data_IF_291759780064
#
_entry.id   IF_291759780064
#
_cell.length_a   1.000
_cell.length_b   1.000
_cell.length_c   1.000
_cell.angle_alpha   90.00
_cell.angle_beta   90.00
_cell.angle_gamma   90.00
#
_symmetry.space_group_name_H-M   'P 1'
#
loop_
_entity.id
_entity.type
_entity.pdbx_description
1 polymer ?
#
# COMPACT_ATOMS: atom_id res chain seq x y z
N UNK A 1 13.95 -16.57 6.86
CA UNK A 1 15.33 -17.06 5.74
C UNK A 1 15.48 -18.66 5.83
N UNK A 2 15.60 -19.46 6.72
CA UNK A 2 15.70 -21.13 6.29
C UNK A 2 14.93 -21.61 5.33
N UNK A 3 13.65 -21.26 5.40
CA UNK A 3 12.14 -21.54 4.40
C UNK A 3 12.40 -20.99 3.03
N UNK A 4 13.19 -20.03 3.00
CA UNK A 4 13.65 -19.38 1.65
C UNK A 4 14.79 -20.47 0.92
N UNK A 5 15.75 -20.13 1.33
CA UNK A 5 16.88 -21.66 1.50
C UNK A 5 16.77 -23.03 1.26
N UNK A 6 15.56 -23.04 1.63
CA UNK A 6 15.11 -24.82 1.32
C UNK A 6 14.59 -24.53 -0.06
N UNK A 7 13.62 -23.87 -0.49
CA UNK A 7 13.24 -23.59 -1.72
C UNK A 7 13.41 -23.03 -2.86
N UNK A 8 14.49 -22.66 -3.10
CA UNK A 8 15.64 -22.13 -3.36
C UNK A 8 16.25 -23.52 -4.07
N UNK A 9 16.81 -24.66 -2.66
CA UNK A 9 17.42 -26.08 -3.76
C UNK A 9 16.72 -26.86 -4.48
N UNK A 10 15.43 -26.55 -4.20
CA UNK A 10 14.15 -27.46 -4.94
C UNK A 10 13.99 -26.36 -6.65
N UNK A 11 14.18 -25.02 -6.51
CA UNK A 11 14.26 -24.08 -7.91
C UNK A 11 15.46 -24.36 -8.76
N UNK A 12 16.86 -25.37 -8.16
CA UNK A 12 17.58 -25.26 -8.51
C UNK A 12 17.42 -26.69 -9.23
N UNK A 13 16.40 -27.50 -9.11
CA UNK A 13 16.28 -28.80 -9.58
C UNK A 13 15.40 -29.07 -10.82
N UNK A 14 14.45 -27.79 -11.67
CA UNK A 14 13.43 -27.41 -12.21
C UNK A 14 12.79 -27.51 -12.04
N UNK A 15 11.94 -28.01 -10.67
CA UNK A 15 10.78 -28.84 -10.33
C UNK A 15 9.80 -27.70 -9.20
N UNK A 16 8.93 -26.83 -9.94
CA UNK A 16 8.28 -25.56 -9.28
C UNK A 16 6.70 -26.50 -8.70
N UNK A 17 6.85 -26.09 -7.60
CA UNK A 17 5.45 -26.21 -6.62
C UNK A 17 3.95 -25.56 -7.06
N UNK A 18 3.21 -25.27 -7.30
CA UNK A 18 2.31 -24.08 -7.71
C UNK A 18 1.80 -23.40 -6.47
N UNK A 19 1.79 -24.18 -4.94
CA UNK A 19 1.34 -23.78 -4.02
C UNK A 19 2.43 -22.42 -3.54
N UNK A 20 3.42 -23.30 -3.57
CA UNK A 20 4.63 -21.98 -3.32
C UNK A 20 4.78 -20.73 -4.13
N UNK A 21 4.44 -20.97 -5.16
CA UNK A 21 4.09 -19.93 -6.34
C UNK A 21 3.36 -18.50 -5.79
N UNK A 22 1.62 -19.57 -5.37
CA UNK A 22 1.07 -18.50 -4.61
C UNK A 22 1.21 -17.71 -3.42
N UNK A 23 1.91 -18.79 -2.82
CA UNK A 23 1.90 -18.47 -1.39
C UNK A 23 3.33 -17.19 -1.10
N UNK A 24 4.27 -17.29 -1.88
CA UNK A 24 4.99 -16.19 -2.79
C UNK A 24 4.09 -14.70 -3.13
N UNK A 25 3.46 -14.86 -4.15
CA UNK A 25 2.54 -13.89 -4.64
C UNK A 25 2.01 -13.15 -3.61
N UNK A 26 1.19 -13.97 -3.17
CA UNK A 26 0.11 -13.72 -1.26
C UNK A 26 0.94 -12.60 -0.42
N UNK A 27 2.40 -13.20 -0.49
CA UNK A 27 3.62 -12.74 0.74
C UNK A 27 3.74 -11.09 0.05
N UNK A 28 3.44 -10.93 -1.58
CA UNK A 28 3.65 -9.43 -1.73
C UNK A 28 2.10 -8.68 -2.00
N UNK A 29 1.17 -8.97 -1.39
CA UNK A 29 -0.12 -8.78 -1.16
C UNK A 29 -1.29 -9.06 -2.32
N UNK A 30 -0.34 -9.82 -3.15
CA UNK A 30 -1.70 -10.15 -4.66
C UNK A 30 -2.83 -11.44 -4.33
N UNK A 31 -3.62 -11.09 -4.58
CA UNK A 31 -4.86 -12.14 -4.35
C UNK A 31 -4.87 -12.97 -5.59
N UNK A 32 -5.70 -14.34 -4.79
CA UNK A 32 -5.97 -15.31 -6.03
C UNK A 32 -6.75 -14.66 -7.24
N UNK A 33 -7.95 -14.28 -6.53
CA UNK A 33 -9.21 -14.02 -7.17
C UNK A 33 -8.16 -12.59 -8.18
N UNK A 34 -7.14 -12.02 -8.52
CA UNK A 34 -6.93 -10.89 -8.93
C UNK A 34 -7.08 -11.28 -11.06
N UNK A 35 -7.60 -10.71 -11.24
CA UNK A 35 -8.21 -10.75 -12.22
C UNK A 35 -6.88 -10.90 -13.58
N UNK A 36 -6.00 -10.22 -13.58
CA UNK A 36 -4.67 -9.83 -13.87
C UNK A 36 -4.01 -11.16 -14.04
N UNK A 37 -4.37 -12.21 -12.74
CA UNK A 37 -3.84 -13.34 -12.32
C UNK A 37 -4.58 -14.43 -13.36
N UNK A 38 -5.80 -14.44 -13.81
CA UNK A 38 -6.93 -15.42 -14.28
C UNK A 38 -6.57 -16.15 -15.28
N UNK A 39 -5.85 -15.55 -16.25
CA UNK A 39 -5.17 -16.81 -17.29
C UNK A 39 -4.25 -17.24 -16.65
N UNK A 40 -3.16 -16.91 -16.19
CA UNK A 40 -2.13 -17.65 -15.51
C UNK A 40 -2.77 -18.80 -14.52
N UNK A 41 -3.81 -18.33 -13.73
CA UNK A 41 -4.79 -19.54 -12.78
C UNK A 41 -5.73 -20.52 -13.82
N UNK A 42 -6.08 -20.35 -14.90
CA UNK A 42 -6.72 -21.05 -15.88
C UNK A 42 -5.86 -22.31 -16.30
N UNK A 43 -4.43 -21.76 -16.94
CA UNK A 43 -3.50 -22.98 -17.65
C UNK A 43 -3.08 -23.72 -16.49
N UNK A 44 -2.93 -23.03 -15.21
CA UNK A 44 -2.53 -23.91 -13.94
C UNK A 44 -3.57 -24.94 -14.05
N UNK A 45 -4.69 -24.27 -13.53
CA UNK A 45 -6.17 -25.81 -13.01
C UNK A 45 -5.94 -26.54 -14.38
N UNK A 46 -5.72 -26.17 -15.14
CA UNK A 46 -5.99 -27.30 -16.62
C UNK A 46 -4.77 -28.62 -17.11
N UNK A 47 -3.48 -27.91 -16.10
CA UNK A 47 -2.55 -29.17 -16.08
C UNK A 47 -3.33 -29.49 -14.69
N UNK A 48 -3.44 -29.41 -13.65
CA UNK A 48 -3.57 -30.20 -12.65
C UNK A 48 -4.52 -31.13 -12.58
N UNK A 49 -6.09 -30.44 -13.51
CA UNK A 49 -6.85 -31.54 -13.78
C UNK A 49 -6.37 -32.64 -14.58
N UNK A 50 -5.00 -32.40 -16.18
CA UNK A 50 -4.57 -34.06 -16.28
C UNK A 50 -3.71 -34.80 -15.40
N UNK A 51 -3.34 -34.37 -14.36
CA UNK A 51 -2.41 -35.11 -13.43
C UNK A 51 -3.16 -35.84 -12.46
N UNK A 52 -3.12 -37.19 -12.34
CA UNK A 52 -4.05 -37.98 -11.52
C UNK A 52 -3.16 -38.22 -9.91
N UNK A 53 -2.34 -37.48 -9.77
CA UNK A 53 -1.49 -37.43 -8.44
C UNK A 53 -1.71 -36.01 -7.34
N UNK A 54 -2.82 -35.49 -6.99
CA UNK A 54 -3.58 -34.04 -6.51
C UNK A 54 -2.85 -33.60 -5.34
N UNK A 55 -1.78 -34.28 -4.60
CA UNK A 55 -1.11 -34.05 -3.25
C UNK A 55 0.08 -33.29 -3.54
N UNK A 56 0.36 -33.13 -4.68
CA UNK A 56 2.24 -32.36 -4.91
C UNK A 56 2.40 -32.32 -6.94
N UNK A 57 1.55 -31.42 -7.04
CA UNK A 57 1.33 -30.94 -8.03
C UNK A 57 2.88 -30.14 -8.97
N UNK A 58 3.65 -30.70 -9.53
CA UNK A 58 5.02 -30.54 -9.97
C UNK A 58 4.99 -30.08 -11.40
N UNK A 59 5.45 -28.78 -11.43
CA UNK A 59 5.50 -28.22 -12.86
C UNK A 59 6.90 -28.24 -13.59
N UNK A 60 7.11 -28.85 -14.44
CA UNK A 60 8.57 -28.95 -15.60
C UNK A 60 8.72 -27.15 -16.07
N UNK A 61 10.01 -26.85 -15.88
CA UNK A 61 10.08 -25.27 -16.48
C UNK A 61 9.31 -24.52 -17.60
N UNK A 62 8.84 -25.70 -18.46
CA UNK A 62 8.43 -25.38 -19.90
C UNK A 62 6.96 -25.12 -19.55
N UNK A 63 6.56 -26.26 -19.28
CA UNK A 63 5.22 -26.00 -18.79
C UNK A 63 4.68 -24.33 -17.75
N UNK A 64 5.80 -24.54 -16.65
CA UNK A 64 5.66 -23.60 -15.72
C UNK A 64 5.89 -22.01 -16.30
N UNK A 65 6.83 -21.63 -17.38
CA UNK A 65 6.35 -20.46 -18.45
C UNK A 65 5.59 -20.44 -19.45
N UNK A 66 4.71 -21.43 -19.46
CA UNK A 66 3.36 -21.37 -20.52
C UNK A 66 2.28 -20.64 -19.49
N UNK A 67 2.44 -21.29 -18.12
CA UNK A 67 1.66 -20.44 -17.20
C UNK A 67 1.33 -19.43 -16.59
N UNK A 68 3.33 -18.83 -16.26
CA UNK A 68 3.09 -17.87 -15.67
C UNK A 68 3.10 -16.83 -17.14
N UNK A 69 3.41 -16.57 -18.66
CA UNK A 69 3.89 -15.38 -19.29
C UNK A 69 2.74 -14.81 -19.75
N UNK A 70 1.16 -14.99 -19.45
CA UNK A 70 -0.29 -14.31 -19.52
C UNK A 70 0.15 -12.87 -18.40
N UNK A 71 0.97 -13.52 -17.60
CA UNK A 71 0.83 -12.29 -16.40
C UNK A 71 2.51 -12.11 -15.90
N UNK A 72 2.96 -12.51 -16.84
CA UNK A 72 4.72 -12.09 -15.97
C UNK A 72 5.16 -10.63 -16.01
N UNK A 73 4.53 -9.78 -16.39
CA UNK A 73 5.19 -8.71 -16.03
C UNK A 73 4.39 -8.34 -14.57
N UNK A 74 3.23 -8.69 -14.00
CA UNK A 74 2.85 -8.28 -12.53
C UNK A 74 3.62 -9.31 -11.23
N UNK A 75 4.06 -10.69 -12.24
CA UNK A 75 4.92 -11.49 -11.53
C UNK A 75 6.20 -11.49 -10.77
N UNK A 76 6.50 -10.49 -12.44
CA UNK A 76 8.47 -10.09 -12.36
C UNK A 76 8.43 -8.46 -11.56
N UNK A 77 7.40 -7.83 -11.48
CA UNK A 77 7.27 -6.57 -10.87
C UNK A 77 6.99 -6.76 -8.86
N UNK A 78 6.53 -7.88 -9.23
CA UNK A 78 6.08 -8.42 -7.80
C UNK A 78 7.45 -9.14 -6.73
N UNK A 79 8.04 -9.93 -8.18
CA UNK A 79 9.25 -10.64 -7.21
C UNK A 79 10.31 -9.46 -7.53
N UNK A 80 10.77 -8.45 -8.03
CA UNK A 80 12.04 -7.62 -7.88
C UNK A 80 11.66 -6.52 -6.94
N UNK A 81 10.34 -6.62 -6.06
CA UNK A 81 9.90 -5.40 -4.99
C UNK A 81 9.56 -4.29 -5.35
N UNK A 82 9.17 -4.39 -7.00
CA UNK A 82 8.93 -2.67 -7.49
C UNK A 82 7.62 -2.22 -7.09
N UNK A 83 6.68 -3.28 -6.40
CA UNK A 83 5.35 -2.88 -6.05
C UNK A 83 5.63 -1.57 -5.23
N UNK A 84 4.79 -0.45 -5.10
CA UNK A 84 4.79 0.79 -4.14
C UNK A 84 4.77 0.58 -2.77
N UNK A 85 4.53 -0.65 -2.40
CA UNK A 85 4.66 -1.28 -0.95
C UNK A 85 5.70 -2.12 -0.81
N UNK A 86 7.06 -2.53 -1.14
CA UNK A 86 7.43 -3.02 -1.29
C UNK A 86 7.72 -4.28 -0.37
N UNK A 87 7.81 -3.94 1.55
CA UNK A 87 7.47 -4.97 2.32
C UNK A 87 5.95 -5.08 3.04
N UNK A 88 5.22 -5.68 2.07
CA UNK A 88 3.85 -5.79 2.45
C UNK A 88 3.90 -6.07 3.74
N UNK A 89 4.75 -7.19 3.85
CA UNK A 89 4.20 -8.26 5.27
C UNK A 89 4.16 -7.12 6.47
N UNK A 90 5.09 -6.22 6.68
CA UNK A 90 4.97 -5.52 7.58
C UNK A 90 4.42 -4.31 7.69
N UNK A 91 4.31 -3.70 6.63
CA UNK A 91 3.09 -2.61 6.47
C UNK A 91 1.87 -3.30 7.16
N UNK A 92 1.12 -4.28 7.01
CA UNK A 92 0.16 -5.09 7.19
C UNK A 92 0.44 -5.25 8.25
N UNK A 93 1.47 -6.09 8.76
CA UNK A 93 1.63 -5.70 10.34
C UNK A 93 1.23 -4.44 11.56
N UNK A 94 1.79 -3.29 10.71
CA UNK A 94 1.78 -1.99 11.58
C UNK A 94 0.38 -1.60 11.20
N UNK A 95 -0.48 -1.85 10.17
CA UNK A 95 -1.94 -1.49 9.55
C UNK A 95 -2.66 -2.17 11.05
N UNK A 96 -2.53 -3.57 10.90
CA UNK A 96 -3.36 -4.80 11.78
C UNK A 96 -3.20 -4.09 13.09
N UNK A 97 -2.04 -3.86 13.60
CA UNK A 97 -1.79 -2.44 15.19
C UNK A 97 -2.57 -1.34 15.08
N UNK A 98 -2.88 -0.92 13.89
CA UNK A 98 -3.75 0.44 14.12
C UNK A 98 -5.01 -0.02 14.19
N UNK A 99 -5.34 -0.94 13.50
CA UNK A 99 -6.91 -1.12 13.39
C UNK A 99 -7.49 -2.30 14.87
N UNK A 100 -6.30 -2.73 15.66
CA UNK A 100 -6.84 -3.07 17.12
C UNK A 100 -7.25 -2.31 17.78
N UNK A 101 -6.05 -1.46 17.84
CA UNK A 101 -6.28 0.12 18.60
C UNK A 101 -7.48 0.52 18.20
N UNK A 102 -7.71 0.67 17.12
CA UNK A 102 -9.16 1.75 16.45
C UNK A 102 -10.24 1.26 16.81
N UNK A 103 -10.52 -0.36 16.38
CA UNK A 103 -11.78 -1.60 16.78
C UNK A 103 -12.04 -1.45 18.01
N UNK A 104 -10.94 -1.07 19.33
CA UNK A 104 -11.67 -0.82 20.62
C UNK A 104 -12.36 0.19 21.43
N UNK A 105 -12.51 1.46 19.97
CA UNK A 105 -13.14 2.62 20.21
C UNK A 105 -14.60 2.42 20.19
N UNK A 106 -15.58 3.03 21.31
CA UNK A 106 -16.76 2.10 21.06
C UNK A 106 -17.73 3.22 21.65
N UNK A 107 -17.33 4.91 20.96
CA UNK A 107 -17.81 6.05 21.23
C UNK A 107 -18.45 5.93 19.72
N UNK A 108 -19.65 7.15 19.81
CA UNK A 108 -20.16 7.33 19.13
C UNK A 108 -21.89 7.00 18.87
N UNK A 109 -22.81 7.24 18.03
CA UNK A 109 -24.40 6.55 17.78
C UNK A 109 -24.16 6.44 16.68
N UNK A 110 -25.35 4.81 16.67
CA UNK A 110 -25.37 4.36 15.23
C UNK A 110 -26.52 5.58 14.51
N UNK A 111 -26.85 5.78 13.37
CA UNK A 111 -27.81 6.45 12.81
C UNK A 111 -28.83 6.01 13.07
N UNK A 112 -30.18 7.19 13.18
CA UNK A 112 -31.55 6.15 13.69
C UNK A 112 -32.33 6.97 13.55
N UNK A 113 -32.05 7.95 11.86
CA UNK A 113 -33.13 8.38 11.58
C UNK A 113 -33.89 8.04 10.29
N UNK A 114 -33.69 6.66 10.23
CA UNK A 114 -34.54 5.84 9.37
C UNK A 114 -34.05 4.37 10.66
N UNK A 115 -35.41 3.47 10.21
CA UNK A 115 -35.39 2.37 11.02
C UNK A 115 -34.48 1.32 10.33
N UNK A 116 -33.84 0.99 9.11
CA UNK A 116 -32.58 0.46 8.78
C UNK A 116 -31.55 0.77 9.07
N UNK A 117 -31.06 2.09 9.29
CA UNK A 117 -29.69 2.05 9.66
C UNK A 117 -29.67 2.12 11.50
N UNK A 118 -31.04 2.17 11.93
CA UNK A 118 -31.00 2.11 13.54
C UNK A 118 -30.74 0.41 14.10
N UNK A 119 -30.80 -0.63 12.80
CA UNK A 119 -30.80 -1.87 13.24
C UNK A 119 -29.03 -2.16 13.16
N UNK A 120 -28.32 -1.77 12.84
CA UNK A 120 -26.92 -1.31 12.69
C UNK A 120 -26.02 -1.98 14.05
N UNK A 121 -25.29 -3.31 13.54
CA UNK A 121 -24.74 -3.35 15.08
C UNK A 121 -23.52 -2.45 15.27
N UNK A 122 -23.38 -2.01 16.32
CA UNK A 122 -22.41 -0.81 16.76
C UNK A 122 -21.39 -1.33 16.73
N UNK A 123 -21.05 -2.97 17.09
CA UNK A 123 -19.71 -3.48 16.99
C UNK A 123 -19.04 -3.80 15.47
N UNK A 124 -19.74 -3.86 14.86
CA UNK A 124 -19.18 -4.21 13.07
C UNK A 124 -18.06 -3.24 12.72
N UNK A 125 -16.81 -3.87 12.48
CA UNK A 125 -15.56 -2.92 12.14
C UNK A 125 -15.09 -3.66 11.54
N UNK A 126 -14.59 -2.97 10.12
CA UNK A 126 -14.01 -3.38 8.88
C UNK A 126 -13.29 -2.36 8.12
N UNK A 127 -11.78 -2.81 8.20
CA UNK A 127 -10.96 -2.58 7.19
C UNK A 127 -10.48 -2.72 5.83
N UNK A 128 -10.54 -2.17 5.16
CA UNK A 128 -9.58 -2.62 3.40
C UNK A 128 -8.58 -1.89 2.99
N UNK A 129 -7.51 -2.55 2.43
CA UNK A 129 -6.59 -1.86 1.86
C UNK A 129 -6.66 -2.25 0.42
N UNK A 130 -6.21 -1.42 -0.81
CA UNK A 130 -6.23 -1.56 -2.23
C UNK A 130 -4.63 -0.75 -2.19
N UNK A 131 -3.88 -1.01 -3.21
CA UNK A 131 -2.95 0.09 -3.51
C UNK A 131 -2.73 0.16 -5.00
N UNK A 132 -2.29 0.61 -5.60
CA UNK A 132 -2.34 0.73 -7.23
C UNK A 132 -1.77 -0.17 -8.18
N UNK A 133 -1.16 -0.49 -7.31
CA UNK A 133 -0.32 -1.93 -7.51
C UNK A 133 -1.42 -3.24 -7.97
N UNK A 134 -2.27 -3.14 -7.01
CA UNK A 134 -3.43 -4.34 -6.52
C UNK A 134 -3.36 -4.96 -5.23
N UNK A 135 -2.10 -4.39 -4.64
CA UNK A 135 -1.53 -5.69 -3.26
C UNK A 135 -3.08 -4.78 -2.06
N UNK A 136 -3.95 -5.95 -1.47
CA UNK A 136 -4.78 -5.78 -0.82
C UNK A 136 -4.88 -7.10 0.75
N UNK A 137 -4.99 -6.04 1.70
CA UNK A 137 -5.21 -6.43 2.81
C UNK A 137 -6.80 -6.27 3.10
N UNK A 138 -7.22 -6.97 4.13
CA UNK A 138 -8.74 -6.71 5.02
C UNK A 138 -9.06 -7.19 6.22
N UNK A 139 -9.46 -6.36 6.89
CA UNK A 139 -9.56 -6.81 8.91
C UNK A 139 -10.65 -6.92 9.10
N UNK A 140 -11.16 -7.80 10.14
CA UNK A 140 -12.81 -7.45 10.59
C UNK A 140 -13.79 -7.52 9.43
N UNK A 141 -15.09 -7.01 9.76
CA UNK A 141 -16.38 -6.91 9.25
C UNK A 141 -15.86 -6.49 7.69
N UNK A 142 -15.16 -6.88 6.85
CA UNK A 142 -15.00 -6.08 5.32
C UNK A 142 -15.52 -6.35 4.09
N UNK A 143 -16.14 -7.50 4.75
CA UNK A 143 -16.91 -7.97 3.56
C UNK A 143 -18.98 -8.11 3.89
N UNK A 144 -18.92 -7.22 4.57
CA UNK A 144 -20.57 -7.04 4.99
C UNK A 144 -20.84 -6.08 4.16
N UNK A 145 -22.24 -6.49 3.31
CA UNK A 145 -22.71 -6.02 2.36
C UNK A 145 -24.67 -6.15 3.05
N UNK A 146 -24.67 -4.61 2.95
CA UNK A 146 -26.23 -4.28 3.28
C UNK A 146 -27.14 -4.50 2.32
N UNK A 147 -28.99 -4.63 1.97
CA UNK A 147 -30.02 -4.92 1.54
C UNK A 147 -30.26 -3.37 0.52
N UNK A 148 -30.24 -3.12 -0.27
CA UNK A 148 -30.11 -1.73 -0.42
C UNK A 148 -31.46 -1.29 -0.71
N UNK A 149 -32.47 -1.88 -1.61
CA UNK A 149 -34.13 -1.73 -1.70
C UNK A 149 -34.91 -0.79 -0.74
N UNK A 150 -34.55 -1.31 0.59
CA UNK A 150 -35.51 -1.19 1.93
C UNK A 150 -34.46 0.42 2.23
N UNK A 151 -33.77 1.10 1.81
CA UNK A 151 -33.04 1.87 2.17
C UNK A 151 -33.10 2.83 1.21
N UNK A 152 -33.33 2.93 0.19
CA UNK A 152 -33.79 3.88 -0.86
C UNK A 152 -35.25 4.71 -0.43
N UNK A 153 -36.32 3.41 -0.38
CA UNK A 153 -37.56 4.10 0.20
C UNK A 153 -37.83 4.85 1.27
N UNK A 154 -37.40 4.61 2.68
CA UNK A 154 -36.62 5.10 3.70
C UNK A 154 -36.09 6.62 3.56
N UNK A 155 -35.28 6.68 2.60
CA UNK A 155 -34.59 8.06 2.40
C UNK A 155 -35.16 8.83 1.57
N UNK A 156 -35.90 8.34 0.63
CA UNK A 156 -37.04 9.43 -0.15
C UNK A 156 -38.47 9.47 0.65
N UNK A 157 -38.58 8.85 1.48
CA UNK A 157 -40.22 9.40 2.06
C UNK A 157 -39.48 10.46 3.42
N UNK A 158 -38.09 10.58 3.99
CA UNK A 158 -38.03 11.08 4.85
C UNK A 158 -37.19 12.32 4.59
N UNK A 159 -36.92 12.35 3.41
CA UNK A 159 -35.86 13.49 2.49
C UNK A 159 -36.22 14.92 2.73
N UNK A 160 -37.03 15.40 3.62
CA UNK A 160 -37.70 16.96 2.99
C UNK A 160 -36.57 17.66 2.61
N UNK A 161 -35.73 17.86 3.50
CA UNK A 161 -34.18 18.87 3.00
C UNK A 161 -33.97 18.52 2.15
N UNK A 162 -33.82 17.49 1.31
CA UNK A 162 -33.41 17.07 -0.39
C UNK A 162 -34.31 17.59 -1.33
N UNK A 163 -36.02 17.68 -0.89
CA UNK A 163 -37.21 18.12 -1.56
C UNK A 163 -37.02 19.81 -1.71
N UNK A 164 -36.77 20.31 -0.18
CA UNK A 164 -36.84 21.68 -0.19
C UNK A 164 -35.37 22.75 -1.29
N UNK A 165 -34.14 21.64 -0.89
CA UNK A 165 -33.18 21.98 -1.59
C UNK A 165 -33.21 22.28 -3.37
N UNK A 166 -33.89 20.93 -3.63
CA UNK A 166 -33.78 20.57 -5.36
C UNK A 166 -34.66 21.84 -5.36
N UNK A 167 -36.39 22.31 -4.79
CA UNK A 167 -36.97 23.18 -5.48
C UNK A 167 -36.08 24.79 -5.53
N UNK A 168 -35.62 24.81 -4.51
CA UNK A 168 -34.32 26.01 -4.45
C UNK A 168 -33.67 25.84 -5.61
N UNK A 169 -33.07 25.29 -5.72
CA UNK A 169 -31.75 25.06 -6.68
C UNK A 169 -32.67 25.40 -8.41
N UNK A 170 -33.40 25.04 -8.30
CA UNK A 170 -34.74 24.48 -9.71
C UNK A 170 -34.93 26.41 -9.86
N UNK A 171 -35.35 26.91 -9.24
CA UNK A 171 -35.60 28.86 -9.26
C UNK A 171 -34.28 29.20 -9.54
N UNK A 172 -33.30 28.67 -9.10
CA UNK A 172 -32.26 29.35 -9.42
C UNK A 172 -31.23 29.00 -10.45
N UNK A 173 -32.27 28.55 -11.17
CA UNK A 173 -31.87 27.41 -12.68
C UNK A 173 -30.18 26.96 -13.06
N UNK A 174 -29.97 26.00 -11.16
CA UNK A 174 -29.01 25.82 -11.23
C UNK A 174 -28.75 24.18 -11.98
N UNK A 175 -29.98 23.93 -12.83
CA UNK A 175 -30.16 22.50 -13.22
C UNK A 175 -29.70 22.56 -15.17
N UNK A 176 -29.33 21.69 -15.35
CA UNK A 176 -29.25 21.96 -16.84
C UNK A 176 -30.41 22.31 -18.16
N UNK A 177 -30.51 22.87 -19.20
CA UNK A 177 -31.54 23.45 -19.65
C UNK A 177 -32.48 22.23 -20.04
N UNK A 178 -33.49 21.94 -19.88
CA UNK A 178 -34.55 21.15 -20.56
C UNK A 178 -35.00 20.04 -19.07
N UNK A 179 -34.18 20.44 -18.17
CA UNK A 179 -35.15 19.72 -16.57
C UNK A 179 -36.20 20.24 -16.49
N UNK A 180 -37.53 18.80 -16.54
CA UNK A 180 -38.86 19.81 -16.83
C UNK A 180 -39.26 18.74 -15.49
N UNK A 181 -38.79 17.63 -15.44
CA UNK A 181 -39.34 17.50 -13.65
C UNK A 181 -38.05 17.75 -12.60
N UNK A 182 -38.45 17.19 -11.24
CA UNK A 182 -37.59 17.40 -10.00
C UNK A 182 -37.53 16.07 -9.72
N UNK A 183 -38.57 15.39 -10.04
CA UNK A 183 -38.91 13.50 -9.04
C UNK A 183 -37.95 12.64 -9.64
N UNK A 184 -37.76 12.74 -10.68
CA UNK A 184 -36.83 11.53 -11.50
C UNK A 184 -35.42 12.07 -11.05
N UNK A 185 -35.03 13.47 -10.95
CA UNK A 185 -33.41 13.79 -10.45
C UNK A 185 -33.37 13.54 -9.11
N UNK A 186 -34.36 13.66 -8.30
CA UNK A 186 -34.39 13.35 -6.94
C UNK A 186 -34.45 11.91 -6.71
N UNK A 187 -35.09 11.09 -7.85
CA UNK A 187 -34.98 9.29 -7.20
C UNK A 187 -33.78 9.10 -8.21
N UNK A 188 -33.10 9.21 -8.92
CA UNK A 188 -32.04 9.21 -9.15
C UNK A 188 -30.91 9.11 -8.12
N UNK A 189 -30.90 10.44 -7.52
CA UNK A 189 -30.08 10.96 -6.21
C UNK A 189 -30.48 9.83 -4.81
N UNK A 190 -31.40 9.51 -4.79
CA UNK A 190 -31.66 8.67 -3.81
C UNK A 190 -31.34 7.27 -4.30
N UNK A 191 -31.30 6.60 -5.57
CA UNK A 191 -31.30 5.27 -5.56
C UNK A 191 -29.58 5.43 -5.57
N UNK A 192 -28.94 6.38 -6.19
CA UNK A 192 -27.38 6.28 -5.93
C UNK A 192 -26.73 6.58 -4.68
N UNK A 193 -27.39 7.60 -3.51
CA UNK A 193 -27.13 7.21 -1.86
C UNK A 193 -27.72 5.83 -1.62
N UNK A 194 -28.31 5.25 -1.80
CA UNK A 194 -28.71 4.03 -0.85
C UNK A 194 -28.01 2.99 -2.34
N UNK A 195 -26.76 3.10 -2.70
CA UNK A 195 -25.84 1.99 -3.32
C UNK A 195 -25.07 1.29 -2.37
N UNK A 196 -24.90 -0.01 -2.27
CA UNK A 196 -24.45 -0.66 -0.75
C UNK A 196 -22.68 -1.40 -1.52
N UNK A 197 -21.43 -1.26 -0.89
CA UNK A 197 -20.60 -1.80 -1.33
C UNK A 197 -19.99 -2.01 -0.25
N UNK A 198 -18.90 -3.10 -0.15
CA UNK A 198 -18.23 -3.72 1.15
C UNK A 198 -17.06 -2.84 1.10
N UNK A 199 -16.15 -2.75 2.14
CA UNK A 199 -14.67 -2.42 2.40
C UNK A 199 -14.14 -2.64 1.07
N UNK A 200 -13.88 -4.29 0.65
CA UNK A 200 -13.02 -4.49 0.03
C UNK A 200 -12.97 -3.92 -1.55
N UNK A 201 -14.57 -3.48 -2.25
CA UNK A 201 -15.03 -3.22 -2.91
C UNK A 201 -14.65 -1.45 -3.55
N UNK A 202 -14.89 -1.13 -1.52
CA UNK A 202 -14.54 0.82 -1.60
C UNK A 202 -13.41 0.84 -1.67
N UNK A 203 -12.31 -0.04 -1.31
CA UNK A 203 -10.84 0.24 -1.17
C UNK A 203 -10.46 0.00 -3.17
N UNK A 204 -10.78 -1.02 -3.27
CA UNK A 204 -10.38 -0.98 -5.08
C UNK A 204 -11.05 0.53 -5.72
N UNK A 205 -12.46 0.95 -5.51
CA UNK A 205 -12.73 2.16 -6.33
C UNK A 205 -11.81 3.44 -5.24
N UNK A 206 -11.34 3.58 -4.55
CA UNK A 206 -10.55 4.34 -3.86
C UNK A 206 -9.11 4.39 -4.74
N UNK A 207 -8.15 3.53 -4.73
CA UNK A 207 -7.31 3.29 -5.09
C UNK A 207 -7.68 3.14 -6.81
N UNK A 208 -8.49 3.09 -7.47
CA UNK A 208 -8.89 3.80 -8.63
C UNK A 208 -8.86 5.30 -8.93
N UNK A 209 -9.44 5.82 -7.73
CA UNK A 209 -8.76 6.96 -8.15
C UNK A 209 -7.61 7.78 -7.55
N UNK A 210 -6.74 7.33 -6.55
CA UNK A 210 -5.57 7.26 -6.53
C UNK A 210 -4.39 6.57 -7.55
N UNK A 211 -4.75 5.80 -8.39
CA UNK A 211 -4.42 5.54 -10.01
C UNK A 211 -4.95 6.49 -10.99
N UNK A 212 -5.39 7.50 -10.91
CA UNK A 212 -5.39 8.49 -11.81
C UNK A 212 -6.51 7.87 -13.05
N UNK A 213 -7.67 7.12 -12.21
CA UNK A 213 -9.30 6.44 -12.62
C UNK A 213 -8.73 5.56 -13.21
N UNK A 214 -7.84 4.67 -13.22
CA UNK A 214 -7.40 3.32 -13.78
C UNK A 214 -6.99 2.44 -12.85
N UNK A 215 -7.85 0.84 -12.94
CA UNK A 215 -8.20 0.09 -12.31
C UNK A 215 -7.18 -0.33 -11.75
N UNK A 216 -6.56 -0.51 -10.52
CA UNK A 216 -5.32 -1.72 -10.00
C UNK A 216 -5.41 -3.04 -10.91
N UNK A 217 -6.50 -3.69 -10.81
CA UNK A 217 -7.04 -5.02 -10.95
C UNK A 217 -7.39 -5.21 -12.44
N UNK A 218 -7.71 -4.12 -12.75
CA UNK A 218 -7.66 -4.56 -14.43
C UNK A 218 -7.01 -3.93 -15.58
N UNK A 219 -6.50 -3.07 -15.05
CA UNK A 219 -5.61 -1.76 -15.79
C UNK A 219 -6.90 -1.08 -16.85
N UNK A 220 -7.98 -1.14 -16.78
CA UNK A 220 -9.06 -0.20 -17.53
C UNK A 220 -9.08 0.99 -17.39
N UNK A 221 -9.09 2.30 -18.05
CA UNK A 221 -9.52 3.38 -17.41
C UNK A 221 -10.98 3.64 -16.82
N UNK A 222 -11.14 3.97 -15.51
CA UNK A 222 -12.42 3.70 -15.40
C UNK A 222 -13.13 5.14 -15.06
N UNK A 223 -12.36 6.27 -14.81
CA UNK A 223 -12.28 7.69 -15.11
C UNK A 223 -11.55 8.35 -15.73
N UNK A 224 -11.93 8.99 -16.75
CA UNK A 224 -11.35 10.06 -17.41
C UNK A 224 -10.48 11.47 -16.71
N UNK A 225 -9.54 11.91 -17.23
CA UNK A 225 -8.77 12.99 -16.55
C UNK A 225 -9.73 13.94 -16.88
N UNK A 226 -10.24 14.67 -15.64
CA UNK A 226 -11.59 15.48 -15.85
C UNK A 226 -11.05 16.68 -14.61
N UNK A 227 -11.04 17.88 -15.00
CA UNK A 227 -10.70 18.88 -13.55
C UNK A 227 -11.90 18.35 -12.54
N UNK A 228 -12.66 17.99 -12.47
CA UNK A 228 -13.94 18.09 -11.12
C UNK A 228 -13.12 16.15 -10.56
N UNK A 229 -12.54 15.76 -11.13
CA UNK A 229 -11.77 14.36 -10.53
C UNK A 229 -10.76 14.79 -9.59
N UNK A 230 -9.67 15.39 -10.23
CA UNK A 230 -8.08 16.18 -9.99
C UNK A 230 -8.59 16.99 -8.63
N UNK A 231 -9.56 17.90 -8.89
CA UNK A 231 -10.53 18.51 -7.22
C UNK A 231 -11.13 17.91 -6.28
N UNK A 232 -11.75 16.45 -6.73
CA UNK A 232 -12.04 15.41 -6.06
C UNK A 232 -10.68 15.23 -5.31
N UNK A 233 -10.01 14.70 -5.75
CA UNK A 233 -8.19 13.67 -5.43
C UNK A 233 -7.43 14.81 -4.38
N UNK A 234 -7.69 15.95 -5.07
CA UNK A 234 -7.03 17.08 -3.92
C UNK A 234 -7.83 17.14 -2.87
N UNK A 235 -8.86 17.16 -2.72
CA UNK A 235 -10.00 17.57 -1.59
C UNK A 235 -9.80 16.64 -0.58
N UNK A 236 -9.86 15.22 -1.07
CA UNK A 236 -9.63 14.02 0.08
C UNK A 236 -8.63 13.23 0.16
N UNK A 237 -7.13 14.36 -0.37
CA UNK A 237 -6.04 14.01 0.14
C UNK A 237 -5.65 14.68 1.14
N UNK A 238 -5.21 13.77 2.14
CA UNK A 238 -5.17 13.71 3.86
C UNK A 238 -3.55 13.93 3.88
N UNK A 239 -3.37 15.37 3.33
CA UNK A 239 -2.06 15.59 3.63
C UNK A 239 -0.51 15.02 2.98
N UNK A 240 -0.14 15.61 1.87
CA UNK A 240 1.53 15.82 1.87
C UNK A 240 1.62 16.54 2.74
N UNK A 241 2.92 16.63 3.36
CA UNK A 241 3.37 17.59 4.45
C UNK A 241 2.93 17.57 5.65
N UNK A 242 3.70 16.04 6.16
CA UNK A 242 4.61 16.75 7.31
C UNK A 242 6.07 16.87 6.86
N UNK A 243 6.53 17.78 6.94
CA UNK A 243 8.56 17.85 6.89
C UNK A 243 8.68 16.76 7.34
N UNK A 244 9.19 15.62 7.07
CA UNK A 244 10.20 14.50 7.73
C UNK A 244 11.20 15.05 8.09
N UNK A 245 11.74 16.50 7.74
CA UNK A 245 12.67 17.25 7.86
C UNK A 245 13.30 18.02 8.56
N UNK A 246 11.82 18.16 9.92
CA UNK A 246 11.79 18.88 11.33
C UNK A 246 11.21 18.72 12.42
N UNK A 247 10.96 17.13 12.38
CA UNK A 247 10.57 17.08 13.55
C UNK A 247 10.97 15.63 13.85
N UNK A 248 11.16 15.28 15.28
CA UNK A 248 11.27 13.67 15.45
C UNK A 248 9.98 12.89 14.83
N UNK A 249 10.48 12.66 14.09
CA UNK A 249 8.77 11.90 13.34
C UNK A 249 9.18 10.47 13.44
N UNK A 250 8.88 10.25 14.48
CA UNK A 250 8.45 8.10 14.10
C UNK A 250 8.02 7.95 12.89
N UNK A 251 7.52 8.63 11.71
CA UNK A 251 6.52 7.98 11.00
C UNK A 251 7.47 7.45 9.71
N UNK A 252 6.91 6.31 9.31
CA UNK A 252 7.37 5.46 8.37
C UNK A 252 7.37 5.36 7.14
N UNK A 253 7.83 5.52 5.90
CA UNK A 253 7.28 5.75 4.57
C UNK A 253 7.12 4.27 4.20
N UNK A 254 5.93 3.74 4.17
CA UNK A 254 5.75 2.24 3.83
C UNK A 254 6.81 1.94 1.49
N UNK A 255 6.72 2.98 1.00
CA UNK A 255 7.39 3.15 0.06
C UNK A 255 8.74 2.79 -0.39
N UNK A 256 9.34 3.24 0.70
CA UNK A 256 11.12 2.71 0.93
C UNK A 256 11.46 1.04 0.98
N UNK A 257 12.45 0.83 0.15
CA UNK A 257 13.19 -0.67 0.85
C UNK A 257 13.24 -0.74 1.88
N UNK A 258 12.97 -2.21 2.37
CA UNK A 258 13.40 -2.33 3.63
C UNK A 258 15.03 -2.93 3.70
N UNK A 259 16.21 -1.99 3.97
CA UNK A 259 17.40 -2.65 3.60
C UNK A 259 18.24 -2.01 3.26
N UNK A 260 17.44 -0.69 2.48
CA UNK A 260 18.04 0.76 1.52
C UNK A 260 18.56 1.69 2.50
N UNK A 261 17.75 1.91 3.44
CA UNK A 261 17.81 3.49 4.28
C UNK A 261 19.34 2.95 4.91
N UNK A 262 19.43 2.58 5.48
CA UNK A 262 20.79 2.56 6.81
C UNK A 262 22.04 2.08 5.50
N UNK A 263 21.86 1.14 4.45
CA UNK A 263 23.10 1.06 3.67
C UNK A 263 23.39 1.99 2.81
N UNK A 264 22.23 2.54 2.20
CA UNK A 264 22.75 3.66 1.58
C UNK A 264 22.93 5.11 2.11
N UNK A 265 22.74 5.26 3.44
CA UNK A 265 22.77 6.61 4.33
C UNK A 265 24.50 6.15 4.78
N UNK A 266 24.56 4.84 4.98
CA UNK A 266 26.17 4.12 5.05
C UNK A 266 27.15 4.85 3.74
N UNK A 267 26.31 4.19 2.96
CA UNK A 267 27.28 4.10 1.58
C UNK A 267 27.71 5.87 1.29
N UNK A 268 26.35 6.48 1.50
CA UNK A 268 26.88 7.96 1.01
C UNK A 268 27.32 8.64 1.82
N UNK A 269 27.64 8.33 3.78
CA UNK A 269 28.27 8.78 4.86
C UNK A 269 29.36 8.65 4.66
N UNK A 270 30.17 7.12 3.78
CA UNK A 270 31.16 6.80 3.78
C UNK A 270 32.23 7.36 2.68
N UNK A 271 31.35 7.69 2.08
CA UNK A 271 31.34 8.19 0.60
C UNK A 271 31.87 10.16 0.58
N UNK A 272 30.80 10.47 1.61
CA UNK A 272 31.19 11.56 2.00
C UNK A 272 32.50 11.80 2.82
N UNK A 273 32.48 11.15 3.89
CA UNK A 273 33.90 11.11 4.45
C UNK A 273 34.98 10.80 3.51
N UNK A 274 34.87 9.73 2.67
CA UNK A 274 36.28 9.76 1.80
C UNK A 274 36.53 11.12 0.88
N UNK A 275 35.41 11.73 0.57
CA UNK A 275 36.13 13.20 -0.40
C UNK A 275 36.20 14.44 0.62
N UNK A 276 35.95 14.12 1.40
CA UNK A 276 36.11 15.17 2.75
C UNK A 276 35.12 16.19 2.56
N UNK A 277 33.52 16.02 2.26
CA UNK A 277 32.81 16.65 2.15
C UNK A 277 31.72 17.27 3.50
N UNK A 278 32.37 17.79 3.96
CA UNK A 278 32.23 18.60 5.11
C UNK A 278 30.47 19.09 4.97
N UNK A 279 29.86 19.54 3.93
CA UNK A 279 28.55 19.95 4.17
C UNK A 279 27.73 18.94 3.94
N UNK A 280 27.84 17.82 3.39
CA UNK A 280 27.21 16.44 3.26
C UNK A 280 26.91 15.81 4.70
N UNK A 281 28.33 15.53 5.46
CA UNK A 281 28.68 14.78 6.44
C UNK A 281 27.48 16.23 7.53
N UNK A 282 27.74 17.26 7.50
CA UNK A 282 27.52 18.36 8.44
C UNK A 282 25.67 18.18 8.28
N UNK A 283 25.29 18.18 6.86
CA UNK A 283 24.05 17.85 6.84
C UNK A 283 23.54 16.60 7.23
N UNK A 284 23.67 15.64 7.02
CA UNK A 284 23.30 14.27 7.66
C UNK A 284 23.34 14.25 9.33
N UNK A 285 24.32 14.76 9.95
CA UNK A 285 24.22 15.36 11.08
C UNK A 285 22.95 16.11 11.65
N UNK A 286 23.07 16.82 11.03
CA UNK A 286 21.71 17.50 11.19
C UNK A 286 20.03 17.03 10.87
N UNK A 287 20.55 15.82 10.50
CA UNK A 287 19.20 15.44 9.82
C UNK A 287 18.83 14.26 10.52
N UNK A 288 19.75 14.01 12.03
CA UNK A 288 19.86 12.82 12.77
C UNK A 288 20.60 11.67 12.35
N UNK A 289 20.86 11.59 11.43
CA UNK A 289 21.85 10.36 10.93
C UNK A 289 22.62 9.09 11.98
N UNK A 290 22.31 8.65 12.54
CA UNK A 290 23.74 7.56 13.07
C UNK A 290 25.13 7.44 12.46
N UNK A 291 26.06 8.33 13.13
CA UNK A 291 27.51 8.47 12.19
C UNK A 291 28.44 7.08 12.92
N UNK A 292 27.39 6.29 13.25
CA UNK A 292 28.46 5.14 13.86
C UNK A 292 27.87 3.79 13.05
N UNK A 293 26.98 3.69 12.28
CA UNK A 293 26.93 2.82 11.24
C UNK A 293 28.29 2.55 10.24
N UNK A 294 28.52 1.47 9.97
CA UNK A 294 29.39 0.83 9.41
C UNK A 294 29.25 -0.25 8.06
N UNK A 295 30.06 0.22 7.26
CA UNK A 295 30.11 -1.13 5.72
C UNK A 295 30.00 -2.75 6.33
N UNK A 296 30.21 -3.68 5.16
CA UNK A 296 30.10 -4.94 5.51
C UNK A 296 31.34 -5.44 5.63
N UNK A 297 32.63 -4.39 6.36
CA UNK A 297 34.03 -4.97 6.49
C UNK A 297 33.88 -3.88 7.72
N UNK A 298 32.93 -3.64 8.61
CA UNK A 298 32.87 -2.84 9.92
C UNK A 298 33.62 -0.98 9.69
N UNK A 299 33.80 -0.93 8.68
CA UNK A 299 34.40 0.82 8.83
C UNK A 299 33.25 1.46 8.83
N UNK A 300 33.55 2.51 10.10
CA UNK A 300 32.80 3.60 9.99
C UNK A 300 33.30 5.17 9.07
N UNK A 301 32.47 5.88 8.99
CA UNK A 301 32.80 7.19 8.58
C UNK A 301 33.90 7.85 9.33
N UNK A 302 34.40 7.44 10.81
CA UNK A 302 34.99 7.85 11.29
C UNK A 302 36.82 7.43 10.88
N UNK A 303 37.12 5.91 10.22
CA UNK A 303 37.68 5.54 9.95
C UNK A 303 38.66 5.54 8.45
N UNK A 304 37.34 5.92 7.71
CA UNK A 304 37.21 6.83 6.39
C UNK A 304 38.23 8.03 6.10
N UNK A 305 37.33 9.09 6.91
CA UNK A 305 38.06 10.24 7.29
C UNK A 305 39.79 10.25 7.98
N UNK A 306 39.69 9.42 8.55
CA UNK A 306 40.99 8.83 9.29
C UNK A 306 42.12 8.91 8.29
N UNK A 307 41.31 7.72 7.64
CA UNK A 307 42.61 7.30 6.58
C UNK A 307 42.89 7.98 5.41
N UNK A 308 41.98 8.76 4.90
CA UNK A 308 42.16 9.88 3.86
C UNK A 308 42.79 11.10 4.32
N UNK A 309 42.68 11.16 5.67
CA UNK A 309 43.84 12.35 6.33
C UNK A 309 42.95 13.97 6.39
N UNK A 310 40.98 13.43 6.33
CA UNK A 310 40.24 14.98 6.48
C UNK A 310 40.14 15.37 8.21
N UNK A 311 40.85 16.21 8.79
CA UNK A 311 40.79 16.45 9.68
C UNK A 311 40.21 17.00 10.65
N UNK A 312 39.42 17.98 9.34
CA UNK A 312 38.33 18.69 9.78
C UNK A 312 37.27 18.11 10.33
N UNK A 313 36.77 16.75 9.38
CA UNK A 313 35.75 15.89 9.82
C UNK A 313 36.34 15.02 10.96
N UNK A 314 37.39 14.57 11.22
CA UNK A 314 37.69 14.09 12.22
C UNK A 314 37.24 14.81 13.71
N UNK A 315 37.91 15.46 13.56
CA UNK A 315 37.32 16.67 14.31
C UNK A 315 36.17 17.09 15.05
N UNK A 316 35.09 17.04 13.63
CA UNK A 316 33.98 17.17 13.86
C UNK A 316 33.18 15.96 14.42
N UNK A 317 33.71 14.87 14.08
CA UNK A 317 32.95 13.25 14.64
C UNK A 317 33.20 13.46 16.05
N UNK A 318 34.51 13.54 16.55
CA UNK A 318 35.05 12.72 18.08
C UNK A 318 34.32 14.39 18.56
N UNK A 319 34.63 15.68 18.49
CA UNK A 319 34.34 16.72 19.20
C UNK A 319 32.57 17.17 19.47
N UNK A 320 31.93 17.51 17.89
CA UNK A 320 30.76 17.86 18.16
C UNK A 320 29.93 16.65 17.80
N UNK A 321 30.10 15.54 17.00
CA UNK A 321 29.03 14.44 16.64
C UNK A 321 28.96 13.28 18.15
N UNK A 322 30.32 13.15 18.99
CA UNK A 322 30.36 12.72 20.19
C UNK A 322 30.81 10.74 19.57
N UNK A 323 31.19 10.89 18.07
CA UNK A 323 31.00 9.41 17.76
C UNK A 323 32.22 8.38 18.47
N UNK A 324 31.86 7.54 18.87
CA UNK A 324 32.93 6.33 19.18
C UNK A 324 34.21 6.49 18.44
N UNK A 325 35.71 6.80 19.23
CA UNK A 325 36.66 6.72 18.35
C UNK A 325 37.61 6.44 18.72
N UNK A 326 37.13 4.77 19.08
CA UNK A 326 37.71 3.36 19.42
C UNK A 326 37.31 2.34 18.63
N UNK A 327 36.37 2.43 17.70
CA UNK A 327 35.39 1.62 16.72
C UNK A 327 36.93 0.06 16.32
N UNK A 328 36.15 -1.08 15.99
CA UNK A 328 37.86 -1.66 15.51
C UNK A 328 36.50 -2.06 14.29
N UNK A 329 37.55 -2.34 13.05
CA UNK A 329 36.95 -2.28 11.41
C UNK A 329 37.19 -4.00 11.90
N UNK A 330 36.85 -5.24 10.67
CA UNK A 330 36.48 -6.13 10.78
C UNK A 330 37.97 -6.69 10.74
N UNK A 331 39.29 -6.16 10.67
CA UNK A 331 40.57 -6.57 10.92
C UNK A 331 41.22 -6.13 11.98
N UNK A 332 40.18 -5.35 12.51
CA UNK A 332 41.16 -4.93 14.08
C UNK A 332 41.37 -4.24 14.49
N UNK A 333 41.28 -2.85 13.45
CA UNK A 333 42.38 -1.46 12.81
C UNK A 333 41.43 -0.78 13.49
N UNK A 334 41.86 0.10 14.58
CA UNK A 334 41.24 1.41 14.97
C UNK A 334 41.28 2.76 14.31
#
# INVERSE_FOLDING_TARGET
MAFISVQFRRFVQGIFLLNLTFQVLKSFGLREADPRLRHMMEKIKSYEDDDDDARNFLLCREKFKECIHPSMHLISHALRNHLIIPSWGEFCGQIKAIFEECSQIKDGNVATYIPQLARQNPDIWGLSICTIDGQRVSFGDSKIIELPYFRFLSERDTADRNYALSYYMKENKCFPPGTQGLREELDLYFQLCSLETNCDTAAVMAATLANGGVCPLTDELCIHPRPCRDKLIESFNFHNYDSLLHADSNKHDPRRRIGNRDTELVVSLLFAAKYGDFEVVRRMYLQGANLEMADYDGRTALHVAAAEGHIHLVKFFVNIAKVNHQPRDRYDLL
#
